data_IF_414342119320
#
_entry.id   IF_414342119320
#
_cell.length_a   1.000
_cell.length_b   1.000
_cell.length_c   1.000
_cell.angle_alpha   90.00
_cell.angle_beta   90.00
_cell.angle_gamma   90.00
#
_symmetry.space_group_name_H-M   'P 1'
#
loop_
_entity.id
_entity.type
_entity.pdbx_description
1 polymer ?
#
# COMPACT_ATOMS: atom_id res chain seq x y z
N UNK A 1 11.49 -14.69 -16.83
CA UNK A 1 10.95 -13.82 -15.84
C UNK A 1 11.58 -14.35 -14.75
N UNK A 2 12.03 -12.58 -14.16
CA UNK A 2 12.59 -12.13 -13.01
C UNK A 2 12.12 -12.62 -11.48
N UNK A 3 12.49 -13.46 -10.42
CA UNK A 3 11.48 -13.65 -9.29
C UNK A 3 10.91 -12.94 -8.94
N UNK A 4 11.43 -11.12 -8.90
CA UNK A 4 10.62 -10.52 -8.17
C UNK A 4 9.18 -9.69 -8.57
N UNK A 5 9.03 -10.49 -10.46
CA UNK A 5 8.21 -10.52 -11.01
C UNK A 5 6.74 -11.09 -10.54
N UNK A 6 7.92 -12.66 -10.50
CA UNK A 6 6.51 -14.15 -10.45
C UNK A 6 5.73 -13.91 -8.85
N UNK A 7 5.47 -13.26 -7.99
CA UNK A 7 4.74 -12.94 -7.30
C UNK A 7 3.58 -13.14 -7.32
N UNK A 8 2.41 -13.33 -6.23
CA UNK A 8 0.86 -13.25 -6.22
C UNK A 8 0.38 -11.51 -6.41
N UNK A 9 1.88 -10.42 -5.61
CA UNK A 9 1.90 -9.84 -5.52
C UNK A 9 2.96 -9.05 -6.39
N UNK A 10 3.10 -7.42 -6.61
CA UNK A 10 4.13 -7.03 -7.33
C UNK A 10 3.98 -5.24 -6.67
N UNK A 11 5.18 -5.58 -5.78
CA UNK A 11 5.57 -4.06 -5.08
C UNK A 11 6.47 -2.87 -5.56
N UNK A 12 6.07 -2.36 -6.03
CA UNK A 12 7.23 -1.06 -6.87
C UNK A 12 8.07 -0.87 -6.27
N UNK A 13 9.54 -1.00 -6.29
CA UNK A 13 10.81 -0.59 -5.86
C UNK A 13 10.69 0.81 -5.56
N UNK A 14 11.01 1.20 -4.52
CA UNK A 14 10.81 3.35 -4.63
C UNK A 14 11.91 4.09 -5.52
N UNK A 15 13.10 2.85 -5.76
CA UNK A 15 14.16 3.48 -6.59
C UNK A 15 13.87 3.31 -7.98
N UNK A 16 12.84 2.76 -8.91
CA UNK A 16 12.25 2.74 -10.21
C UNK A 16 11.88 3.92 -10.87
N UNK A 17 12.70 4.16 -11.80
CA UNK A 17 12.33 5.00 -12.85
C UNK A 17 10.77 4.81 -13.39
N UNK A 18 10.57 3.53 -13.34
CA UNK A 18 9.52 3.18 -13.62
C UNK A 18 7.96 3.01 -13.34
N UNK A 19 8.56 2.87 -11.91
CA UNK A 19 6.94 2.04 -11.52
C UNK A 19 6.83 3.57 -9.98
N UNK A 20 8.03 4.47 -10.01
CA UNK A 20 7.75 4.85 -8.73
C UNK A 20 7.43 6.97 -9.13
N UNK A 21 6.17 7.20 -8.53
CA UNK A 21 6.28 7.98 -9.17
C UNK A 21 6.51 9.26 -8.52
N UNK A 22 6.91 9.46 -7.42
CA UNK A 22 7.13 10.47 -6.29
C UNK A 22 6.36 10.06 -5.02
N UNK A 23 6.28 10.82 -4.22
CA UNK A 23 6.10 11.03 -2.57
C UNK A 23 4.95 11.78 -2.68
N UNK A 24 4.29 11.29 -1.64
CA UNK A 24 2.80 12.35 -1.01
C UNK A 24 3.23 13.75 -1.06
N UNK A 25 2.64 14.48 -1.66
CA UNK A 25 3.09 15.69 -0.98
C UNK A 25 3.13 16.60 0.51
N UNK A 26 2.57 15.36 1.28
CA UNK A 26 2.02 16.05 3.27
C UNK A 26 3.85 15.53 3.07
N UNK A 27 4.46 16.65 3.80
CA UNK A 27 6.22 16.69 3.81
C UNK A 27 6.56 15.28 5.07
N UNK A 28 5.56 14.81 6.22
CA UNK A 28 5.77 14.26 7.12
C UNK A 28 4.84 12.75 6.22
N UNK A 29 4.93 12.34 4.99
CA UNK A 29 4.48 11.35 4.51
C UNK A 29 5.29 10.53 3.88
N UNK A 30 6.13 9.90 3.78
CA UNK A 30 7.08 9.14 3.04
C UNK A 30 5.99 8.27 1.73
N UNK A 31 4.69 8.19 1.93
CA UNK A 31 3.73 7.33 1.18
C UNK A 31 4.38 7.35 0.07
N UNK A 32 4.06 6.31 -1.00
CA UNK A 32 4.14 6.85 -2.96
C UNK A 32 3.16 7.14 -3.20
N UNK A 33 2.78 8.43 -4.05
CA UNK A 33 1.74 8.91 -4.51
C UNK A 33 0.84 8.14 -5.10
N UNK A 34 -0.54 7.94 -5.42
CA UNK A 34 -1.12 6.99 -6.33
C UNK A 34 -1.83 8.11 -7.17
N UNK A 35 -1.83 9.56 -6.92
CA UNK A 35 -2.57 10.96 -7.61
C UNK A 35 -1.48 11.59 -7.91
N UNK A 36 -1.08 11.29 -9.45
CA UNK A 36 0.18 12.24 -10.10
C UNK A 36 0.11 13.57 -9.98
N UNK A 37 -1.33 14.19 -10.95
CA UNK A 37 -1.69 15.71 -10.45
C UNK A 37 -1.73 16.05 -9.93
N UNK A 38 -2.13 15.61 -8.28
CA UNK A 38 -2.10 16.24 -7.07
C UNK A 38 -1.03 15.78 -6.25
N UNK A 39 -0.34 15.42 -6.63
CA UNK A 39 1.26 14.28 -5.65
C UNK A 39 0.43 14.11 -4.15
N UNK A 40 -0.75 13.29 -4.41
CA UNK A 40 -1.11 12.94 -2.78
C UNK A 40 -1.30 11.03 -2.96
N UNK A 41 -0.83 10.53 -2.08
CA UNK A 41 -1.00 9.08 -1.77
C UNK A 41 -2.70 9.07 -1.52
N UNK A 42 -2.89 7.80 -1.72
CA UNK A 42 -4.63 7.09 -2.32
C UNK A 42 -5.54 7.65 -0.14
N UNK A 43 -4.62 7.43 0.65
CA UNK A 43 -5.09 8.16 2.41
C UNK A 43 -5.51 9.33 2.10
N UNK A 44 -4.33 10.73 1.84
CA UNK A 44 -4.64 11.94 1.81
C UNK A 44 -5.30 11.96 0.65
N UNK A 45 -5.06 11.76 -0.36
CA UNK A 45 -6.55 12.03 -1.59
C UNK A 45 -7.45 11.97 -1.07
N UNK A 46 -7.89 11.16 -0.01
CA UNK A 46 -9.72 10.87 0.52
C UNK A 46 -9.58 11.99 1.76
N UNK A 47 -8.57 12.18 1.96
CA UNK A 47 -8.93 13.06 3.39
C UNK A 47 -9.09 14.64 2.03
N UNK A 48 -8.61 15.13 1.57
CA UNK A 48 -8.63 16.07 1.21
C UNK A 48 -10.29 16.13 -0.15
N UNK A 49 -10.34 15.08 -0.84
CA UNK A 49 -11.72 15.23 -0.92
C UNK A 49 -12.92 15.41 -0.02
N UNK A 50 -12.94 14.31 1.17
CA UNK A 50 -13.50 14.88 2.90
C UNK A 50 -13.76 16.23 2.93
N UNK A 51 -12.31 16.89 2.60
CA UNK A 51 -12.21 18.47 3.54
C UNK A 51 -12.75 19.34 2.54
N UNK A 52 -13.97 18.62 1.09
CA UNK A 52 -14.23 19.17 0.38
C UNK A 52 -13.63 20.25 -0.66
N UNK A 53 -12.28 19.18 -0.66
CA UNK A 53 -11.19 19.45 -2.00
C UNK A 53 -10.44 20.93 -2.15
N UNK A 54 -10.21 21.63 -0.53
CA UNK A 54 -9.63 22.89 -1.17
C UNK A 54 -8.10 23.38 -1.69
N UNK A 55 -7.66 24.49 -1.61
CA UNK A 55 -6.64 24.62 -2.64
C UNK A 55 -5.43 23.96 -1.60
N UNK A 56 -4.78 23.35 -2.63
CA UNK A 56 -3.83 22.24 -1.83
C UNK A 56 -3.03 22.83 -1.49
N UNK A 57 -2.37 23.60 -1.47
CA UNK A 57 -1.10 24.54 -0.83
C UNK A 57 -1.61 25.18 0.51
N UNK A 58 -2.61 25.81 1.18
CA UNK A 58 -3.42 25.86 2.22
C UNK A 58 -3.59 25.11 2.37
N UNK A 59 -4.10 23.96 2.39
CA UNK A 59 -4.41 22.47 2.92
C UNK A 59 -3.25 21.71 3.39
N UNK A 60 -2.30 21.76 2.63
CA UNK A 60 -1.08 21.15 3.14
C UNK A 60 -0.28 20.96 4.55
N UNK A 61 -0.11 22.33 5.37
CA UNK A 61 0.17 22.62 6.38
C UNK A 61 -0.59 22.15 6.98
N UNK A 62 -1.87 21.98 7.44
CA UNK A 62 -2.56 21.97 8.29
C UNK A 62 -2.76 20.00 8.37
N UNK A 63 -3.06 20.03 6.79
CA UNK A 63 -3.12 18.20 7.58
C UNK A 63 -1.78 17.45 7.71
N UNK A 64 -0.72 17.97 7.55
CA UNK A 64 0.94 17.92 7.68
C UNK A 64 1.20 18.02 9.12
N UNK A 65 0.98 19.00 9.95
CA UNK A 65 0.59 19.37 11.03
C UNK A 65 -0.03 17.92 11.72
N UNK A 66 -1.25 17.65 11.22
CA UNK A 66 -2.60 16.70 11.97
C UNK A 66 -1.51 15.23 11.90
N UNK A 67 -0.61 14.89 10.37
CA UNK A 67 -0.41 13.51 10.18
C UNK A 67 1.01 13.75 11.29
N UNK A 68 1.83 14.55 11.43
CA UNK A 68 2.63 14.23 12.57
C UNK A 68 2.76 13.91 13.94
N UNK A 69 1.33 14.76 13.99
CA UNK A 69 0.76 14.56 15.77
C UNK A 69 -0.01 13.00 15.47
N UNK A 70 -0.29 12.25 14.54
CA UNK A 70 -1.07 11.03 14.21
C UNK A 70 0.10 9.93 14.47
N UNK A 71 0.98 9.93 13.70
CA UNK A 71 2.40 9.48 13.47
C UNK A 71 3.30 9.38 14.84
N UNK A 72 3.66 9.99 16.11
CA UNK A 72 3.55 10.01 16.80
C UNK A 72 3.17 9.04 18.22
N UNK A 73 3.49 7.65 18.41
CA UNK A 73 2.90 6.93 19.52
C UNK A 73 3.25 7.58 20.75
N UNK A 74 2.18 8.16 21.60
CA UNK A 74 2.76 8.47 22.83
C UNK A 74 2.38 7.85 23.54
N UNK A 75 3.08 7.74 24.89
CA UNK A 75 2.88 7.11 26.33
C UNK A 75 1.81 7.35 27.27
N UNK A 76 1.42 6.46 28.13
CA UNK A 76 0.53 6.64 28.66
C UNK A 76 1.48 7.70 29.80
N UNK A 77 0.62 9.24 30.22
CA UNK A 77 1.21 10.13 31.30
C UNK A 77 1.35 10.00 32.90
N UNK A 78 1.03 8.52 33.05
CA UNK A 78 1.66 8.13 34.50
C UNK A 78 2.73 7.53 34.43
N UNK A 79 3.56 8.44 35.21
CA UNK A 79 5.68 8.51 35.14
C UNK A 79 5.69 6.70 35.70
N UNK A 80 6.59 5.83 34.74
CA UNK A 80 6.71 4.38 34.84
C UNK A 80 5.89 3.92 33.93
N UNK A 81 4.57 3.90 33.52
CA UNK A 81 3.69 3.27 33.05
C UNK A 81 4.26 3.91 31.07
N UNK A 82 4.76 2.19 30.68
CA UNK A 82 5.62 2.52 29.30
C UNK A 82 4.20 1.82 28.11
N UNK A 83 2.81 1.87 28.15
CA UNK A 83 2.07 1.19 27.71
C UNK A 83 1.57 2.35 26.56
N UNK A 84 1.64 2.00 25.04
CA UNK A 84 0.61 3.56 24.89
C UNK A 84 -0.78 4.21 25.09
N UNK A 85 -0.63 5.20 24.67
CA UNK A 85 -1.95 6.09 25.05
C UNK A 85 -3.13 5.86 23.70
N UNK A 86 -4.41 5.70 24.31
CA UNK A 86 -5.71 4.91 23.58
C UNK A 86 -5.84 6.62 23.04
N UNK A 87 -5.20 7.34 22.24
CA UNK A 87 -5.60 8.28 20.89
C UNK A 87 -5.25 9.89 21.76
N UNK A 88 -6.26 10.63 21.40
CA UNK A 88 -5.95 11.97 21.58
C UNK A 88 -6.24 12.11 23.27
N UNK A 89 -7.31 11.75 23.82
CA UNK A 89 -8.41 11.68 25.54
C UNK A 89 -8.45 10.45 25.92
N UNK A 90 -8.80 10.41 26.92
CA UNK A 90 -8.09 11.14 27.84
C UNK A 90 -6.42 10.50 27.58
N UNK A 91 -4.96 11.26 28.38
CA UNK A 91 -3.80 11.50 27.69
C UNK A 91 -3.04 9.80 28.68
N UNK A 92 -3.94 8.66 28.81
CA UNK A 92 -3.11 7.56 29.67
C UNK A 92 -4.15 6.45 28.97
N UNK A 93 -3.29 5.32 29.33
CA UNK A 93 -3.54 3.89 28.84
C UNK A 93 -4.82 3.29 29.19
N UNK A 94 -5.57 2.37 28.44
CA UNK A 94 -7.16 1.71 28.88
C UNK A 94 -6.88 1.42 30.34
N UNK A 95 -6.13 0.82 30.34
CA UNK A 95 -6.04 0.15 32.29
C UNK A 95 -5.40 1.56 32.78
N UNK A 96 -5.09 2.38 32.96
CA UNK A 96 -5.44 3.91 33.49
C UNK A 96 -6.19 4.20 33.16
N UNK A 97 -7.30 4.60 32.41
CA UNK A 97 -8.93 4.81 32.07
C UNK A 97 -9.87 4.39 32.77
N UNK A 98 -9.42 3.00 33.03
CA UNK A 98 -10.52 2.40 33.66
C UNK A 98 -10.43 2.87 35.43
N UNK A 99 -9.14 2.84 35.88
CA UNK A 99 -8.84 3.36 37.37
C UNK A 99 -9.49 4.10 37.27
N UNK A 100 -8.90 5.56 36.74
CA UNK A 100 -9.16 7.14 36.52
C UNK A 100 -11.17 7.11 36.64
N UNK A 101 -11.81 6.36 36.02
CA UNK A 101 -13.34 6.23 35.69
C UNK A 101 -13.51 5.36 36.86
N UNK A 102 -13.06 4.42 37.89
CA UNK A 102 -13.35 4.02 39.06
C UNK A 102 -12.84 4.37 40.16
N UNK A 103 -12.04 5.78 40.06
CA UNK A 103 -12.22 6.93 40.87
C UNK A 103 -13.04 7.98 40.69
N UNK A 104 -14.13 7.88 40.02
CA UNK A 104 -15.06 8.97 39.88
C UNK A 104 -14.67 9.70 39.00
N UNK A 105 -13.97 9.55 37.76
CA UNK A 105 -13.02 10.60 36.53
C UNK A 105 -13.43 11.71 37.08
N UNK A 106 -12.14 11.87 38.15
CA UNK A 106 -11.69 13.74 38.68
C UNK A 106 -11.29 14.15 37.04
N UNK A 107 -10.65 15.43 38.16
CA UNK A 107 -9.79 15.89 37.23
C UNK A 107 -8.22 14.94 36.81
N UNK A 108 -8.24 15.27 35.38
CA UNK A 108 -6.99 14.21 34.91
C UNK A 108 -5.91 15.23 35.41
N UNK A 109 -5.49 16.09 35.45
CA UNK A 109 -4.14 16.52 35.97
C UNK A 109 -3.83 16.14 37.24
N UNK A 110 -5.20 16.60 38.23
CA UNK A 110 -4.85 16.31 39.71
C UNK A 110 -4.61 14.88 40.18
N UNK A 111 -5.41 13.99 39.17
CA UNK A 111 -5.29 12.56 39.37
C UNK A 111 -3.78 12.20 38.91
N UNK A 112 -3.22 12.48 37.98
CA UNK A 112 -1.98 12.12 37.23
C UNK A 112 -0.81 12.42 38.19
N UNK A 113 -1.07 13.71 39.28
CA UNK A 113 0.01 14.21 40.32
C UNK A 113 0.07 12.67 41.38
N UNK A 114 -0.88 12.27 41.63
CA UNK A 114 -1.19 11.38 42.47
C UNK A 114 -1.57 9.85 42.10
N UNK A 115 -1.25 9.60 40.47
CA UNK A 115 -1.37 8.23 40.47
C UNK A 115 0.13 7.64 40.06
N UNK A 116 0.18 6.79 40.67
CA UNK A 116 1.58 6.10 40.84
C UNK A 116 1.15 4.84 39.85
N UNK A 117 2.12 4.53 39.36
CA UNK A 117 2.22 3.00 38.14
C UNK A 117 2.56 1.88 38.94
N UNK A 118 1.66 0.84 38.84
CA UNK A 118 1.83 -0.59 39.95
C UNK A 118 2.12 -1.49 38.84
N UNK A 119 2.92 -2.51 38.90
CA UNK A 119 3.30 -3.51 37.94
C UNK A 119 2.13 -4.51 37.85
N UNK A 120 1.48 -5.49 37.47
CA UNK A 120 0.25 -6.28 37.10
C UNK A 120 1.31 -7.51 37.73
N UNK A 121 0.63 -8.47 38.71
CA UNK A 121 0.71 -9.87 39.23
C UNK A 121 1.77 -10.53 38.38
N UNK A 122 1.26 -10.62 37.09
CA UNK A 122 1.88 -11.76 35.81
C UNK A 122 3.18 -10.77 35.53
N UNK A 123 3.53 -9.37 36.13
CA UNK A 123 4.80 -8.57 35.33
C UNK A 123 4.27 -7.99 33.83
N UNK A 124 5.39 -7.19 32.77
CA UNK A 124 4.55 -6.29 32.01
C UNK A 124 5.34 -7.21 30.80
N UNK A 125 5.04 -7.06 29.84
CA UNK A 125 5.96 -7.48 28.51
C UNK A 125 5.57 -6.49 27.62
N UNK A 126 6.64 -6.53 26.90
CA UNK A 126 7.21 -5.73 25.78
C UNK A 126 6.48 -6.40 24.67
N UNK A 127 6.50 -5.75 23.28
CA UNK A 127 5.36 -5.54 22.48
C UNK A 127 6.62 -6.83 21.51
N UNK A 128 5.93 -7.60 20.45
CA UNK A 128 6.77 -8.51 19.93
C UNK A 128 7.25 -7.73 18.84
N UNK A 129 6.72 -6.85 18.41
CA UNK A 129 7.28 -6.17 17.30
C UNK A 129 8.57 -5.28 17.27
N UNK A 130 9.54 -5.91 16.70
CA UNK A 130 10.99 -5.05 16.56
C UNK A 130 10.94 -3.79 16.81
N UNK A 131 11.76 -3.07 17.36
CA UNK A 131 12.19 -1.51 17.79
C UNK A 131 10.68 -0.76 18.17
N UNK A 132 9.61 -1.67 19.30
CA UNK A 132 8.47 -1.25 19.73
C UNK A 132 9.12 -0.73 21.09
N UNK A 133 8.72 0.14 21.58
CA UNK A 133 9.16 0.36 23.11
C UNK A 133 8.09 0.08 24.23
N UNK A 134 6.93 -0.17 23.47
CA UNK A 134 5.17 0.21 24.18
C UNK A 134 5.12 -1.30 25.04
N UNK A 135 4.53 -1.73 26.00
CA UNK A 135 4.22 -2.65 26.56
C UNK A 135 2.72 -3.09 26.20
N UNK A 136 2.58 -4.26 25.79
CA UNK A 136 1.64 -5.04 25.61
C UNK A 136 -0.03 -4.70 26.82
N UNK A 137 -1.01 -4.56 26.19
CA UNK A 137 -1.98 -4.56 26.36
C UNK A 137 -2.97 -5.31 27.34
N UNK A 138 -1.95 -6.90 27.89
CA UNK A 138 -2.25 -7.67 28.62
C UNK A 138 -1.67 -8.79 28.65
N UNK A 139 -1.33 -9.93 29.69
CA UNK A 139 -0.84 -10.79 29.66
C UNK A 139 -0.93 -12.06 28.36
N UNK A 140 -1.97 -11.84 27.73
CA UNK A 140 -2.21 -12.91 26.67
C UNK A 140 -2.11 -12.20 25.13
N UNK A 141 -1.85 -11.08 24.95
CA UNK A 141 -1.22 -10.14 24.26
C UNK A 141 -0.10 -9.85 23.64
N UNK A 142 0.77 -10.56 22.66
CA UNK A 142 1.96 -10.30 22.08
C UNK A 142 1.84 -8.57 22.05
N UNK A 143 0.99 -8.03 21.72
CA UNK A 143 1.22 -6.87 20.85
C UNK A 143 0.82 -5.66 22.00
N UNK A 144 1.36 -4.42 21.85
CA UNK A 144 0.77 -3.16 22.05
C UNK A 144 -0.58 -2.60 22.01
N UNK A 145 -1.29 -1.75 22.69
CA UNK A 145 -2.54 -1.54 22.06
C UNK A 145 -2.48 -0.70 20.53
N UNK A 146 -1.77 -0.09 20.34
CA UNK A 146 -1.64 0.13 18.65
C UNK A 146 -1.03 -0.87 17.82
N UNK A 147 -0.23 -1.79 18.11
CA UNK A 147 -0.54 -2.65 17.17
C UNK A 147 -1.65 -3.65 17.01
N UNK A 148 -2.68 -4.13 18.47
CA UNK A 148 -3.05 -4.42 18.10
C UNK A 148 -4.53 -3.88 17.33
N UNK A 149 -4.77 -2.69 17.43
CA UNK A 149 -5.78 -1.72 16.50
C UNK A 149 -5.41 -1.99 15.11
N UNK A 150 -4.23 -1.29 14.92
CA UNK A 150 -3.79 -2.10 13.69
C UNK A 150 -4.01 -3.68 12.82
N UNK A 151 -3.51 -4.63 13.58
CA UNK A 151 -3.94 -6.00 13.60
C UNK A 151 -5.59 -6.13 13.43
N UNK A 152 -6.02 -5.71 14.42
CA UNK A 152 -7.51 -5.54 13.94
C UNK A 152 -8.27 -4.96 12.87
N UNK A 153 -7.71 -3.72 12.78
CA UNK A 153 -8.32 -3.17 11.59
C UNK A 153 -7.84 -4.09 10.03
N UNK A 154 -6.94 -4.80 9.72
CA UNK A 154 -6.45 -5.69 8.98
C UNK A 154 -6.94 -7.23 9.13
N UNK A 155 -8.32 -7.64 9.91
CA UNK A 155 -8.91 -8.55 9.68
C UNK A 155 -8.54 -9.45 10.89
N UNK A 156 -7.26 -9.05 11.40
CA UNK A 156 -7.41 -9.91 12.95
C UNK A 156 -6.90 -11.52 12.44
N UNK A 157 -5.82 -11.93 11.93
CA UNK A 157 -5.96 -13.07 11.11
C UNK A 157 -5.13 -13.83 12.40
N UNK A 158 -5.35 -15.23 12.98
CA UNK A 158 -4.70 -15.86 13.93
C UNK A 158 -3.62 -16.66 13.60
N UNK A 159 -2.01 -16.00 14.20
CA UNK A 159 -1.37 -16.07 13.74
C UNK A 159 -0.27 -16.47 15.05
N UNK A 160 0.18 -17.39 15.16
CA UNK A 160 1.45 -17.38 15.93
C UNK A 160 2.51 -16.13 16.29
N UNK A 161 3.31 -15.58 16.87
CA UNK A 161 4.44 -14.74 17.55
C UNK A 161 5.10 -13.87 16.81
N UNK A 162 5.78 -15.38 16.10
CA UNK A 162 6.74 -15.36 15.14
C UNK A 162 6.24 -15.05 13.62
N UNK A 163 5.12 -15.32 13.50
CA UNK A 163 4.66 -14.67 12.09
C UNK A 163 3.63 -13.47 12.19
N UNK A 164 3.61 -13.11 13.64
CA UNK A 164 2.72 -11.96 13.32
C UNK A 164 3.71 -10.42 12.89
N UNK A 165 5.31 -11.20 13.28
CA UNK A 165 6.49 -10.07 12.42
C UNK A 165 6.42 -10.54 11.14
N UNK A 166 6.50 -10.92 10.55
CA UNK A 166 6.56 -11.08 8.70
C UNK A 166 5.46 -10.01 8.63
N UNK A 167 4.03 -10.56 8.94
CA UNK A 167 2.73 -10.14 8.72
C UNK A 167 3.13 -9.26 8.56
N UNK A 168 3.45 -7.70 9.98
CA UNK A 168 3.39 -6.66 10.04
C UNK A 168 4.70 -6.06 9.27
N UNK A 169 5.73 -6.72 8.78
CA UNK A 169 6.27 -6.46 7.34
C UNK A 169 6.00 -6.33 5.87
N UNK A 170 5.02 -7.37 5.90
CA UNK A 170 3.80 -7.40 4.82
C UNK A 170 3.16 -6.40 4.35
N UNK A 171 2.47 -5.81 5.69
CA UNK A 171 1.89 -4.81 6.06
C UNK A 171 2.44 -3.63 5.70
N UNK A 172 3.50 -3.38 5.54
CA UNK A 172 3.86 -2.23 5.78
C UNK A 172 4.45 -1.97 4.21
N UNK A 173 5.07 -3.21 3.48
CA UNK A 173 4.75 -2.77 1.53
C UNK A 173 3.64 -2.67 0.82
N UNK A 174 2.47 -2.79 1.93
CA UNK A 174 1.14 -2.25 1.51
C UNK A 174 0.47 -0.87 1.61
N UNK A 175 1.60 -0.05 2.27
CA UNK A 175 1.75 0.97 2.90
C UNK A 175 1.53 1.77 1.66
N UNK A 176 2.11 1.65 0.41
CA UNK A 176 2.22 1.81 -0.76
C UNK A 176 1.54 1.36 -1.86
N UNK A 177 0.77 1.78 -2.82
CA UNK A 177 0.15 1.06 -4.24
C UNK A 177 0.87 -0.25 -4.51
N UNK A 178 0.30 -1.41 -4.38
CA UNK A 178 1.14 -2.70 -5.33
C UNK A 178 -0.01 -2.86 -6.01
N UNK A 179 0.30 -4.05 -6.84
CA UNK A 179 -0.49 -4.93 -7.76
C UNK A 179 -0.49 -6.14 -7.15
N UNK A 180 -2.08 -6.56 -7.58
CA UNK A 180 -2.37 -7.94 -6.90
C UNK A 180 -2.62 -8.53 -8.30
N UNK A 181 -2.06 -9.97 -8.29
CA UNK A 181 -2.23 -10.85 -9.46
C UNK A 181 -3.87 -12.12 -9.31
N UNK A 182 -4.25 -11.83 -8.16
CA UNK A 182 -5.00 -13.11 -7.31
C UNK A 182 -6.28 -12.65 -8.19
N UNK A 183 -6.92 -14.36 -8.91
CA UNK A 183 -7.87 -14.60 -9.59
C UNK A 183 -8.01 -14.55 -10.76
N UNK A 184 -6.68 -14.52 -11.27
CA UNK A 184 -5.98 -14.32 -12.14
C UNK A 184 -5.56 -16.22 -13.00
N UNK A 185 -5.84 -16.20 -14.30
CA UNK A 185 -5.65 -17.78 -14.56
C UNK A 185 -3.92 -17.98 -15.08
N UNK A 186 -3.24 -18.68 -14.45
CA UNK A 186 -2.14 -18.86 -14.28
C UNK A 186 -1.37 -18.29 -15.72
N UNK A 187 -1.59 -18.42 -17.15
CA UNK A 187 -1.29 -18.23 -18.46
C UNK A 187 -1.73 -16.92 -18.48
N UNK A 188 -2.54 -15.94 -18.12
CA UNK A 188 -2.43 -14.28 -18.22
C UNK A 188 -1.62 -14.17 -17.39
N UNK A 189 -1.57 -14.56 -16.54
CA UNK A 189 -0.76 -13.82 -15.24
C UNK A 189 0.41 -14.13 -15.23
N UNK A 190 1.35 -14.12 -15.97
CA UNK A 190 2.29 -14.76 -16.44
C UNK A 190 2.91 -13.85 -17.82
N UNK A 191 1.82 -13.67 -18.44
CA UNK A 191 1.95 -12.67 -19.37
C UNK A 191 2.18 -11.08 -19.02
N UNK A 192 0.54 -10.71 -18.09
CA UNK A 192 1.13 -9.56 -17.38
C UNK A 192 2.13 -9.31 -16.63
N UNK A 193 2.60 -10.30 -15.82
CA UNK A 193 3.83 -10.40 -15.08
C UNK A 193 5.43 -9.97 -15.68
N UNK A 194 5.29 -10.55 -17.21
CA UNK A 194 6.28 -10.67 -18.44
C UNK A 194 6.24 -8.61 -18.83
N UNK A 195 4.93 -8.65 -19.24
CA UNK A 195 4.77 -7.16 -19.86
C UNK A 195 5.20 -5.94 -18.70
N UNK A 196 5.07 -6.30 -17.02
CA UNK A 196 5.86 -5.30 -16.38
C UNK A 196 7.34 -5.89 -16.03
N UNK A 197 8.11 -6.61 -16.57
CA UNK A 197 9.38 -7.06 -16.31
C UNK A 197 9.77 -6.26 -17.71
N UNK A 198 9.36 -6.40 -18.57
CA UNK A 198 9.53 -5.76 -20.10
C UNK A 198 9.41 -4.27 -20.01
N UNK A 199 8.52 -3.71 -19.12
CA UNK A 199 8.58 -1.85 -19.08
C UNK A 199 9.46 -1.85 -17.74
N UNK A 200 9.64 -2.31 -17.02
CA UNK A 200 11.07 -2.27 -16.54
C UNK A 200 12.52 -2.42 -17.06
N UNK A 201 12.69 -3.35 -17.98
CA UNK A 201 14.21 -3.81 -18.74
C UNK A 201 14.27 -2.56 -20.06
N UNK A 202 13.00 -2.02 -20.19
CA UNK A 202 12.89 -0.84 -21.18
C UNK A 202 13.64 0.34 -20.81
N UNK A 203 12.47 0.76 -19.36
CA UNK A 203 13.03 2.10 -18.69
C UNK A 203 12.53 3.29 -19.14
N UNK A 204 12.05 3.46 -20.27
CA UNK A 204 11.71 4.58 -20.99
C UNK A 204 9.92 4.61 -20.18
N UNK A 205 9.20 4.30 -20.02
CA UNK A 205 7.73 4.79 -19.86
C UNK A 205 7.26 4.26 -18.55
N UNK A 206 7.20 5.46 -17.77
CA UNK A 206 6.27 5.57 -16.63
C UNK A 206 5.09 4.69 -16.36
N UNK A 207 4.86 3.64 -15.19
CA UNK A 207 3.93 2.97 -15.65
C UNK A 207 3.38 2.74 -13.75
N UNK A 208 2.30 3.25 -13.82
CA UNK A 208 1.63 3.84 -12.56
C UNK A 208 0.95 2.44 -11.96
N UNK A 209 1.25 1.45 -10.70
CA UNK A 209 0.49 0.61 -10.39
C UNK A 209 -1.16 0.50 -10.23
N UNK A 210 -1.63 2.14 -10.22
CA UNK A 210 -3.08 2.15 -11.08
C UNK A 210 -3.29 1.35 -11.65
N UNK A 211 -2.72 2.30 -13.28
CA UNK A 211 -2.31 1.66 -14.25
C UNK A 211 -2.26 0.55 -14.58
N UNK A 212 -2.08 -0.36 -14.02
CA UNK A 212 -2.05 -1.72 -14.09
C UNK A 212 -2.98 -2.42 -13.45
N UNK A 213 -3.30 -2.33 -12.17
CA UNK A 213 -4.31 -2.46 -11.64
C UNK A 213 -5.86 -2.12 -12.36
N UNK A 214 -6.15 -1.35 -13.08
CA UNK A 214 -7.17 -1.10 -13.96
C UNK A 214 -7.21 -2.05 -15.03
N UNK A 215 -5.59 -2.12 -15.86
CA UNK A 215 -5.40 -3.21 -16.82
C UNK A 215 -6.24 -4.55 -16.25
N UNK A 216 -5.69 -4.59 -15.27
CA UNK A 216 -6.07 -6.44 -14.57
C UNK A 216 -7.79 -6.28 -14.17
N UNK A 217 -8.37 -5.17 -14.07
CA UNK A 217 -9.75 -5.53 -13.58
C UNK A 217 -10.43 -5.81 -15.53
N UNK A 218 -9.77 -5.08 -16.37
CA UNK A 218 -10.22 -5.41 -17.57
C UNK A 218 -10.42 -6.53 -18.09
N UNK A 219 -8.66 -7.28 -18.12
CA UNK A 219 -8.52 -8.68 -17.53
C UNK A 219 -9.51 -9.60 -16.87
N UNK A 220 -9.47 -9.57 -15.90
CA UNK A 220 -10.73 -10.15 -15.38
C UNK A 220 -12.07 -10.65 -15.83
N UNK A 221 -12.55 -8.99 -15.52
CA UNK A 221 -13.55 -8.62 -16.40
C UNK A 221 -13.98 -9.07 -18.05
N UNK A 222 -12.83 -9.48 -18.74
CA UNK A 222 -12.84 -9.84 -20.02
C UNK A 222 -13.01 -11.57 -20.06
N UNK A 223 -12.77 -11.98 -19.28
CA UNK A 223 -12.45 -13.40 -19.06
C UNK A 223 -11.88 -14.33 -20.16
N UNK A 224 -10.77 -13.32 -20.48
CA UNK A 224 -9.64 -14.35 -21.07
C UNK A 224 -8.76 -14.59 -20.57
N UNK A 225 -8.24 -16.24 -21.10
CA UNK A 225 -6.95 -16.71 -20.47
C UNK A 225 -5.40 -16.49 -21.10
N UNK A 226 -5.68 -16.09 -21.81
CA UNK A 226 -4.36 -15.20 -22.77
C UNK A 226 -4.75 -13.56 -23.05
N UNK A 227 -3.94 -12.69 -23.33
CA UNK A 227 -4.15 -11.25 -23.45
C UNK A 227 -3.97 -11.48 -24.88
N UNK A 228 -3.74 -12.65 -25.81
CA UNK A 228 -3.79 -13.02 -27.28
C UNK A 228 -4.94 -13.32 -27.80
N UNK A 229 -5.95 -14.30 -26.78
CA UNK A 229 -7.09 -14.54 -27.46
C UNK A 229 -7.80 -13.44 -28.35
N UNK A 230 -8.19 -12.02 -28.02
CA UNK A 230 -8.67 -11.19 -28.56
C UNK A 230 -7.57 -10.06 -29.07
N UNK A 231 -7.40 -9.99 -30.62
CA UNK A 231 -6.92 -8.69 -30.96
C UNK A 231 -7.08 -7.30 -30.26
N UNK A 232 -6.67 -6.40 -31.02
CA UNK A 232 -6.37 -4.87 -30.60
C UNK A 232 -7.47 -4.12 -30.83
N UNK A 233 -8.35 -4.82 -31.94
CA UNK A 233 -9.52 -3.95 -32.28
C UNK A 233 -10.82 -4.44 -30.70
N UNK A 234 -10.96 -5.82 -30.34
CA UNK A 234 -11.75 -6.15 -29.34
C UNK A 234 -11.22 -5.39 -27.90
N UNK A 235 -10.02 -5.51 -28.00
CA UNK A 235 -9.87 -5.02 -26.52
C UNK A 235 -10.08 -3.57 -26.65
N UNK A 236 -9.72 -2.97 -27.96
CA UNK A 236 -10.23 -1.30 -27.62
C UNK A 236 -11.61 -1.10 -27.90
N UNK A 237 -12.34 -2.01 -28.36
CA UNK A 237 -14.21 -2.05 -27.54
C UNK A 237 -14.28 -1.96 -26.51
N UNK A 238 -13.86 -3.35 -26.09
CA UNK A 238 -14.29 -4.10 -24.84
C UNK A 238 -13.75 -3.25 -23.71
N UNK A 239 -12.38 -2.17 -23.49
CA UNK A 239 -12.01 -1.48 -22.72
C UNK A 239 -12.83 0.05 -22.84
N UNK A 240 -13.93 0.38 -23.69
CA UNK A 240 -14.08 1.79 -23.87
C UNK A 240 -13.52 2.33 -23.39
N UNK A 241 -12.10 2.54 -24.45
CA UNK A 241 -11.28 3.81 -23.82
C UNK A 241 -11.84 4.94 -24.60
N UNK A 242 -12.01 6.03 -23.90
CA UNK A 242 -12.71 7.48 -24.58
C UNK A 242 -10.96 7.99 -24.90
N UNK A 243 -11.03 8.66 -26.03
CA UNK A 243 -9.77 8.92 -26.67
C UNK A 243 -8.94 10.31 -25.97
N UNK A 244 -9.01 10.85 -24.81
CA UNK A 244 -7.88 10.81 -23.51
C UNK A 244 -8.58 10.50 -22.28
N UNK A 245 -7.19 10.39 -21.37
CA UNK A 245 -7.58 10.04 -20.29
C UNK A 245 -7.20 8.83 -19.23
N UNK A 246 -6.39 8.40 -18.17
CA UNK A 246 -5.83 7.29 -17.63
C UNK A 246 -6.33 5.91 -18.11
N UNK A 247 -7.35 5.90 -18.88
CA UNK A 247 -8.26 4.69 -19.38
C UNK A 247 -7.01 4.46 -21.03
N UNK A 248 -6.90 4.90 -21.48
CA UNK A 248 -5.39 5.40 -22.31
C UNK A 248 -4.18 4.30 -21.83
N UNK A 249 -3.95 5.12 -20.50
CA UNK A 249 -2.59 4.06 -20.56
C UNK A 249 -2.72 2.60 -20.44
N UNK A 250 -4.05 2.28 -19.51
CA UNK A 250 -4.09 1.37 -19.31
C UNK A 250 -4.35 0.36 -20.42
N UNK A 251 -4.90 0.81 -21.19
CA UNK A 251 -5.07 -0.56 -22.48
C UNK A 251 -3.98 0.17 -23.02
N UNK A 252 -3.03 0.88 -23.24
CA UNK A 252 -1.71 0.84 -23.53
C UNK A 252 -0.76 -0.31 -23.05
N UNK A 253 -1.03 -0.58 -21.55
CA UNK A 253 0.03 -1.44 -20.95
C UNK A 253 -0.25 -2.71 -21.82
N UNK A 254 -1.90 -2.86 -21.73
CA UNK A 254 -2.35 -4.54 -22.41
C UNK A 254 -1.67 -4.64 -23.81
N UNK A 255 -2.10 -3.58 -24.51
CA UNK A 255 -1.31 -3.35 -26.21
C UNK A 255 0.31 -3.63 -26.24
N UNK A 256 0.83 -2.91 -25.25
CA UNK A 256 2.16 -2.88 -25.25
C UNK A 256 2.88 -4.19 -24.94
N UNK A 257 2.38 -4.62 -23.96
CA UNK A 257 2.20 -6.34 -23.25
C UNK A 257 2.32 -7.06 -24.40
N UNK A 258 0.92 -7.18 -24.87
CA UNK A 258 0.67 -7.99 -26.39
C UNK A 258 1.63 -8.15 -27.68
N UNK A 259 2.26 -7.20 -27.45
CA UNK A 259 3.09 -6.69 -28.42
C UNK A 259 4.69 -7.36 -28.47
N UNK A 260 4.81 -7.27 -27.09
CA UNK A 260 6.42 -7.84 -27.00
C UNK A 260 5.87 -9.47 -26.56
N UNK A 261 4.63 -9.92 -26.77
CA UNK A 261 4.51 -11.18 -26.45
C UNK A 261 4.44 -11.40 -28.07
N UNK A 262 3.99 -11.35 -28.88
CA UNK A 262 4.24 -11.56 -30.29
C UNK A 262 5.55 -11.33 -30.62
N UNK A 263 6.51 -10.16 -30.35
CA UNK A 263 7.79 -10.10 -30.71
C UNK A 263 8.42 -11.83 -30.03
N UNK A 264 8.00 -12.43 -29.11
CA UNK A 264 8.70 -13.23 -28.25
C UNK A 264 8.40 -14.45 -28.76
N UNK A 265 7.30 -14.73 -29.48
CA UNK A 265 6.26 -16.19 -30.29
C UNK A 265 7.28 -16.26 -31.32
N UNK A 266 7.13 -14.96 -32.42
CA UNK A 266 7.75 -15.01 -33.80
C UNK A 266 9.76 -15.48 -33.33
N UNK A 267 9.93 -14.55 -32.50
CA UNK A 267 11.41 -14.98 -32.36
C UNK A 267 11.66 -16.77 -31.58
N UNK A 268 10.76 -16.97 -30.72
CA UNK A 268 10.84 -18.28 -31.01
C UNK A 268 10.04 -19.57 -31.06
N UNK A 269 10.03 -18.75 -32.82
CA UNK A 269 9.64 -19.54 -33.98
C UNK A 269 10.70 -19.62 -34.97
N UNK A 270 11.17 -20.95 -35.47
CA UNK A 270 12.51 -21.28 -35.98
C UNK A 270 12.21 -21.45 -37.48
N UNK A 271 10.92 -20.99 -38.01
CA UNK A 271 10.02 -21.07 -39.16
C UNK A 271 10.34 -19.63 -39.40
N UNK A 272 10.02 -18.53 -38.35
CA UNK A 272 9.68 -17.33 -38.68
C UNK A 272 10.63 -16.33 -39.84
N UNK A 273 10.18 -15.91 -40.53
CA UNK A 273 11.29 -15.34 -41.47
C UNK A 273 11.36 -13.80 -40.82
N UNK A 274 12.78 -13.47 -40.61
CA UNK A 274 13.33 -12.22 -40.07
C UNK A 274 12.47 -11.25 -40.86
N UNK A 275 12.17 -10.19 -40.35
CA UNK A 275 11.91 -9.07 -40.37
C UNK A 275 12.28 -8.28 -41.50
N UNK A 276 11.51 -8.19 -42.63
CA UNK A 276 12.01 -7.29 -43.45
C UNK A 276 12.86 -5.78 -43.65
N UNK A 277 14.16 -5.94 -44.08
CA UNK A 277 14.70 -4.91 -44.38
C UNK A 277 14.23 -3.31 -44.06
N UNK A 278 13.87 -2.48 -44.07
CA UNK A 278 13.58 -1.24 -44.50
C UNK A 278 13.78 -0.43 -45.60
N UNK A 279 13.26 -0.74 -46.69
CA UNK A 279 13.32 -0.24 -48.12
C UNK A 279 14.25 1.40 -47.83
N UNK A 280 15.39 1.62 -48.27
CA UNK A 280 15.77 2.94 -48.68
C UNK A 280 15.13 3.85 -49.36
N UNK A 281 14.41 4.88 -48.64
CA UNK A 281 13.64 5.81 -49.22
C UNK A 281 14.20 6.44 -50.80
N UNK A 282 13.38 7.13 -51.94
CA UNK A 282 13.87 7.59 -52.46
C UNK A 282 14.24 9.07 -52.18
#
# INVERSE_FOLDING_TARGET
MRPEFRGEEFYPPRDSRVFFQGECRIPSCERMLSYSVKRLCTAHYQRWVQAGRPELEAWVPGEDALHRHRSVIRGCAVAGCRRSMNGCSPRICTRHTDAWKAAGAPDLDAWLATARYEAPPHGERDCVLPDCPWWTNGPETALCQRHYIRWRNNGHPVLPDDELIEWFERLELRRDPYIRFHDLGRQVRLEVQFGLQRRADIGDRHTAPRTVTRALSWIRESGVRSLMDWDETQWLEFCHVARKGYRTLSHAFIRDTRFELRRLLIADDPWAAPPAAPRPRP
#
